data_IF_575408125159
#
_entry.id   IF_575408125159
#
_cell.length_a   1.000
_cell.length_b   1.000
_cell.length_c   1.000
_cell.angle_alpha   90.00
_cell.angle_beta   90.00
_cell.angle_gamma   90.00
#
_symmetry.space_group_name_H-M   'P 1'
#
loop_
_entity.id
_entity.type
_entity.pdbx_description
1 polymer ?
#
# COMPACT_ATOMS: atom_id res chain seq x y z
N UNK A 1 -8.44 6.03 -11.57
CA UNK A 1 -9.95 5.80 -12.04
C UNK A 1 -10.27 5.89 -11.14
N UNK A 2 -11.20 3.95 -11.25
CA UNK A 2 -11.42 3.58 -10.14
C UNK A 2 -11.00 3.77 -8.92
N UNK A 3 -9.86 3.46 -8.66
CA UNK A 3 -8.90 4.26 -7.49
C UNK A 3 -9.38 4.58 -6.42
N UNK A 4 -10.31 5.73 -6.67
CA UNK A 4 -11.15 6.62 -5.92
C UNK A 4 -12.08 6.20 -5.48
N UNK A 5 -12.76 5.10 -5.41
CA UNK A 5 -13.59 4.24 -4.76
C UNK A 5 -12.91 3.42 -3.56
N UNK A 6 -11.71 3.76 -3.68
CA UNK A 6 -10.63 2.96 -2.29
C UNK A 6 -10.47 1.87 -2.50
N UNK A 7 -9.76 1.23 -2.13
CA UNK A 7 -9.16 -0.66 -1.89
C UNK A 7 -9.49 -0.74 -0.72
N UNK A 8 -9.24 -2.02 -0.23
CA UNK A 8 -9.89 -1.66 1.19
C UNK A 8 -8.02 -2.35 2.00
N UNK A 9 -8.05 -1.91 3.33
CA UNK A 9 -6.75 -1.81 4.50
C UNK A 9 -6.26 -3.29 3.98
N UNK A 10 -6.92 -4.46 4.02
CA UNK A 10 -6.38 -5.78 3.43
C UNK A 10 -7.03 -6.34 2.27
N UNK A 11 -6.55 -6.85 1.19
CA UNK A 11 -6.66 -7.24 -0.09
C UNK A 11 -7.40 -8.87 0.41
N UNK A 12 -8.57 -8.51 -0.50
CA UNK A 12 -9.64 -9.57 -0.67
C UNK A 12 -9.57 -9.66 -2.35
N UNK A 13 -10.37 -10.96 -2.86
CA UNK A 13 -10.44 -11.46 -4.14
C UNK A 13 -10.89 -10.19 -5.37
N UNK A 14 -11.48 -9.92 -4.38
CA UNK A 14 -12.12 -8.64 -5.88
C UNK A 14 -11.12 -7.56 -5.81
N UNK A 15 -10.47 -7.12 -4.90
CA UNK A 15 -9.69 -6.24 -4.63
C UNK A 15 -8.34 -6.73 -5.72
N UNK A 16 -7.93 -8.24 -5.49
CA UNK A 16 -6.67 -8.64 -6.10
C UNK A 16 -6.50 -8.43 -7.54
N UNK A 17 -7.80 -9.32 -7.89
CA UNK A 17 -8.67 -9.34 -9.44
C UNK A 17 -8.71 -8.01 -10.08
N UNK A 18 -8.84 -7.10 -9.40
CA UNK A 18 -8.85 -5.86 -10.20
C UNK A 18 -7.72 -5.03 -10.31
N UNK A 19 -6.72 -5.28 -9.20
CA UNK A 19 -5.57 -4.78 -9.24
C UNK A 19 -4.43 -5.54 -10.60
N UNK A 20 -4.91 -6.74 -10.49
CA UNK A 20 -4.55 -7.83 -11.13
C UNK A 20 -4.73 -7.52 -13.10
N UNK A 21 -5.76 -7.11 -12.93
CA UNK A 21 -6.38 -6.64 -14.33
C UNK A 21 -5.80 -5.13 -14.78
N UNK A 22 -5.41 -4.43 -14.14
CA UNK A 22 -4.87 -2.88 -13.78
C UNK A 22 -3.73 -3.23 -14.30
N UNK A 23 -2.70 -3.82 -13.78
CA UNK A 23 -1.24 -3.99 -14.07
C UNK A 23 -1.44 -4.82 -15.87
N UNK A 24 -2.30 -5.81 -16.24
CA UNK A 24 -1.90 -6.31 -17.41
C UNK A 24 -2.61 -5.23 -18.15
N UNK A 25 -3.59 -4.22 -17.84
CA UNK A 25 -4.18 -3.61 -19.07
C UNK A 25 -3.05 -2.62 -19.55
N UNK A 26 -1.94 -2.22 -18.43
CA UNK A 26 -1.49 -1.30 -18.59
C UNK A 26 0.43 -1.68 -19.06
N UNK A 27 -0.10 -2.50 -18.88
CA UNK A 27 1.80 -3.72 -19.40
C UNK A 27 2.83 -3.37 -18.53
N UNK A 28 1.90 -2.93 -17.23
CA UNK A 28 3.19 -3.00 -15.72
C UNK A 28 3.65 -4.10 -15.42
N UNK A 29 5.46 -3.71 -15.02
CA UNK A 29 6.33 -4.39 -14.28
C UNK A 29 6.63 -5.49 -14.87
N UNK A 30 7.19 -5.90 -16.29
CA UNK A 30 7.27 -6.73 -17.54
C UNK A 30 8.88 -7.30 -16.52
N UNK A 31 8.52 -8.24 -16.08
CA UNK A 31 10.04 -8.83 -14.82
C UNK A 31 10.48 -7.93 -13.81
N UNK A 32 9.53 -7.08 -13.63
CA UNK A 32 10.13 -6.20 -12.18
C UNK A 32 8.93 -6.39 -11.34
N UNK A 33 9.21 -6.35 -10.34
CA UNK A 33 8.70 -6.27 -8.71
C UNK A 33 7.36 -4.72 -8.52
N UNK A 34 6.19 -4.99 -8.52
CA UNK A 34 5.15 -3.77 -8.35
C UNK A 34 4.95 -3.58 -6.92
N UNK A 35 4.65 -2.61 -6.50
CA UNK A 35 4.41 -1.99 -5.27
C UNK A 35 3.44 -1.07 -5.32
N UNK A 36 2.15 -1.44 -4.93
CA UNK A 36 1.10 -0.64 -4.60
C UNK A 36 1.33 0.09 -3.39
N UNK A 37 1.41 1.08 -3.20
CA UNK A 37 1.26 2.14 -2.20
C UNK A 37 -0.05 2.93 -2.25
N UNK A 38 -0.49 2.82 -1.06
CA UNK A 38 -2.25 3.94 -0.60
C UNK A 38 -1.87 3.93 0.52
N UNK A 39 -2.24 5.73 1.27
CA UNK A 39 -2.05 6.13 2.23
C UNK A 39 -3.83 7.14 2.74
N UNK A 40 -4.64 6.13 2.56
CA UNK A 40 -5.80 7.09 2.62
C UNK A 40 -6.51 6.61 4.33
N UNK A 41 -6.37 5.28 4.70
CA UNK A 41 -6.70 4.84 5.59
C UNK A 41 -5.33 5.12 7.06
N UNK A 42 -4.59 5.68 6.66
CA UNK A 42 -3.61 6.10 8.00
C UNK A 42 -3.41 5.23 9.05
N UNK A 43 -3.01 3.82 7.88
CA UNK A 43 -2.76 2.82 8.78
C UNK A 43 -1.76 2.13 8.10
N UNK A 44 -0.52 1.75 8.70
CA UNK A 44 0.13 1.00 8.54
C UNK A 44 0.34 -0.77 7.96
N UNK A 45 0.27 -0.71 6.97
CA UNK A 45 0.45 -2.72 6.29
C UNK A 45 0.77 -2.94 5.24
N UNK A 46 0.95 -4.15 5.12
CA UNK A 46 1.93 -4.45 3.82
C UNK A 46 1.13 -6.00 3.45
N UNK A 47 0.88 -6.61 2.31
CA UNK A 47 0.69 -7.41 1.93
C UNK A 47 0.80 -7.86 1.19
N UNK A 48 1.76 -9.25 0.55
CA UNK A 48 2.22 -9.71 -0.60
C UNK A 48 1.17 -10.78 -2.03
N UNK A 49 0.70 -10.10 -2.66
CA UNK A 49 -0.08 -10.82 -3.73
C UNK A 49 0.94 -11.50 -4.64
N UNK A 50 0.22 -12.46 -5.62
CA UNK A 50 1.29 -13.22 -6.36
C UNK A 50 2.07 -11.79 -7.75
N UNK A 51 1.46 -11.08 -8.14
CA UNK A 51 1.79 -10.13 -8.85
C UNK A 51 2.54 -8.79 -8.25
N UNK A 52 1.92 -8.37 -7.29
CA UNK A 52 2.70 -7.15 -6.35
C UNK A 52 2.78 -7.13 -4.76
N UNK A 53 3.22 -6.33 -4.26
CA UNK A 53 3.11 -6.14 -2.88
C UNK A 53 1.99 -4.71 -2.82
N UNK A 54 1.44 -4.93 -1.48
CA UNK A 54 0.08 -4.13 -0.94
C UNK A 54 0.44 -3.80 0.15
N UNK A 55 0.58 -2.47 -0.10
CA UNK A 55 0.91 -1.21 1.13
C UNK A 55 0.08 -0.21 1.36
N UNK A 56 -0.33 -0.05 2.66
CA UNK A 56 -0.51 1.19 3.45
C UNK A 56 0.35 1.83 4.41
N UNK A 57 0.48 3.08 4.08
CA UNK A 57 1.32 3.71 4.84
C UNK A 57 0.68 4.47 6.08
N UNK A 58 1.49 5.11 6.61
CA UNK A 58 1.01 5.71 7.85
C UNK A 58 0.55 7.39 7.96
N UNK A 59 -0.11 8.21 8.26
CA UNK A 59 -0.31 9.55 7.28
C UNK A 59 0.27 10.21 8.96
N UNK A 60 0.75 11.29 8.31
CA UNK A 60 1.33 12.68 9.57
C UNK A 60 0.86 13.12 10.97
N UNK A 61 -0.72 13.05 10.17
CA UNK A 61 -1.72 13.18 11.63
C UNK A 61 -2.24 11.98 12.21
N UNK A 62 -1.77 10.92 11.45
CA UNK A 62 -2.33 9.91 12.55
C UNK A 62 -4.13 9.29 11.55
N UNK A 63 -4.58 8.27 12.98
CA UNK A 63 -5.92 8.09 11.75
C UNK A 63 -7.25 8.81 12.73
N UNK A 64 -8.52 8.98 12.02
CA UNK A 64 -9.67 9.83 12.63
C UNK A 64 -9.84 8.68 13.74
N UNK A 65 -11.36 9.22 14.33
CA UNK A 65 -11.26 7.91 15.13
C UNK A 65 -12.61 6.70 14.46
N UNK A 66 -12.75 7.45 13.34
CA UNK A 66 -13.80 6.39 12.46
C UNK A 66 -12.78 5.14 12.42
N UNK A 67 -11.64 5.71 11.20
CA UNK A 67 -10.49 4.80 11.08
C UNK A 67 -10.33 4.23 11.63
N UNK A 68 -9.64 4.23 13.50
CA UNK A 68 -9.16 3.89 14.30
C UNK A 68 -10.23 2.16 14.94
N UNK A 69 -11.77 2.66 14.73
CA UNK A 69 -12.35 1.95 15.03
C UNK A 69 -12.41 0.69 13.96
N UNK A 70 -12.74 0.88 12.88
CA UNK A 70 -13.09 0.28 11.58
C UNK A 70 -11.86 -0.70 10.99
N UNK A 71 -10.40 -0.08 11.21
CA UNK A 71 -9.25 -0.59 10.74
C UNK A 71 -8.13 -1.08 11.81
N UNK A 72 -8.30 -0.20 12.96
CA UNK A 72 -7.44 -0.60 14.10
C UNK A 72 -6.99 1.02 14.17
N UNK A 73 -5.84 0.81 14.55
CA UNK A 73 -4.94 2.42 15.30
C UNK A 73 -3.76 2.51 14.36
N UNK A 74 -4.06 3.80 13.82
CA UNK A 74 -3.18 4.40 13.50
C UNK A 74 -2.24 5.81 14.26
N UNK A 75 -1.06 5.42 13.85
CA UNK A 75 -0.05 6.57 14.39
C UNK A 75 0.32 7.16 13.35
N UNK A 76 1.02 8.64 14.08
CA UNK A 76 1.50 9.47 12.92
C UNK A 76 2.76 9.18 12.45
N UNK A 77 3.13 9.28 11.69
CA UNK A 77 4.44 9.18 10.85
C UNK A 77 4.58 9.43 9.53
N UNK A 78 6.03 8.71 9.05
CA UNK A 78 6.22 8.39 7.72
C UNK A 78 6.86 7.58 7.27
N UNK A 79 6.74 7.01 6.45
CA UNK A 79 7.28 6.08 6.05
C UNK A 79 8.03 6.61 4.44
N UNK A 80 9.37 5.53 3.76
CA UNK A 80 10.68 6.04 2.90
C UNK A 80 11.11 4.69 2.28
N UNK A 81 11.10 4.38 1.21
CA UNK A 81 11.78 3.33 0.64
C UNK A 81 12.72 3.96 0.02
N UNK A 82 14.10 2.71 0.18
CA UNK A 82 15.38 2.64 -1.08
C UNK A 82 15.51 1.87 -2.02
N UNK A 83 14.86 2.15 -3.45
CA UNK A 83 14.87 1.66 -3.98
C UNK A 83 15.89 0.81 -5.19
N UNK A 84 16.85 -0.39 -4.99
CA UNK A 84 18.26 -0.45 -5.80
C UNK A 84 17.46 -0.58 -7.05
N UNK A 85 18.15 0.66 -8.31
CA UNK A 85 17.87 0.21 -9.61
C UNK A 85 17.84 -0.77 -10.70
N UNK A 86 18.75 -1.55 -10.11
CA UNK A 86 19.05 -2.69 -11.10
C UNK A 86 18.79 -4.09 -10.83
N UNK A 87 18.01 -4.18 -9.17
CA UNK A 87 18.05 -4.99 -8.66
C UNK A 87 16.35 -5.70 -7.50
N UNK A 88 15.61 -4.52 -8.22
CA UNK A 88 14.83 -4.59 -7.30
C UNK A 88 14.66 -4.96 -5.77
N UNK A 89 15.61 -4.84 -5.31
CA UNK A 89 15.30 -4.59 -3.78
C UNK A 89 15.34 -3.35 -3.26
N UNK A 90 14.24 -3.04 -2.39
CA UNK A 90 14.21 -2.65 -1.46
C UNK A 90 13.60 -2.48 0.16
N UNK A 91 14.06 -1.46 0.40
CA UNK A 91 14.41 -1.30 1.97
C UNK A 91 13.76 -0.49 2.83
N UNK A 92 12.21 -0.51 3.38
CA UNK A 92 11.30 0.59 3.63
C UNK A 92 11.99 0.54 5.21
N UNK A 93 11.53 1.75 5.51
CA UNK A 93 11.86 2.48 7.01
C UNK A 93 10.44 3.29 7.27
N UNK A 94 10.63 3.02 8.52
CA UNK A 94 9.42 3.82 9.16
C UNK A 94 9.62 4.19 10.86
N UNK A 95 9.12 5.60 10.44
CA UNK A 95 9.29 6.40 11.56
C UNK A 95 8.06 6.61 12.29
N UNK A 96 7.85 6.22 13.41
CA UNK A 96 6.44 6.99 14.08
C UNK A 96 6.53 8.41 14.97
N UNK A 97 5.74 9.24 15.05
CA UNK A 97 6.16 10.55 15.62
C UNK A 97 5.32 9.84 17.02
N UNK A 98 5.76 10.14 17.91
CA UNK A 98 4.66 9.98 19.18
C UNK A 98 4.47 11.08 20.17
#
# INVERSE_FOLDING_TARGET
EDLKHGLPLFLNEKAENFLNKYIDHHGLGKGRNISIVKGDLHTESMQQAYKFRYRNVLSMYGSSKWVMNNFGPGYPGVSFDLVEKDTDLIYSFYIRFN
#
